data_IF_106484177466
#
_entry.id   IF_106484177466
#
_cell.length_a   1.000
_cell.length_b   1.000
_cell.length_c   1.000
_cell.angle_alpha   90.00
_cell.angle_beta   90.00
_cell.angle_gamma   90.00
#
_symmetry.space_group_name_H-M   'P 1'
#
loop_
_entity.id
_entity.type
_entity.pdbx_description
1 polymer ?
#
# COMPACT_ATOMS: atom_id res chain seq x y z
N UNK A 1 -6.29 -33.58 8.86
CA UNK A 1 -6.22 -32.05 8.18
C UNK A 1 -7.17 -32.05 7.09
N UNK A 2 -7.84 -31.05 7.15
CA UNK A 2 -9.04 -30.22 6.44
C UNK A 2 -8.70 -30.70 4.70
N UNK A 3 -8.81 -31.32 3.97
CA UNK A 3 -8.83 -31.25 2.77
C UNK A 3 -9.43 -30.21 1.92
N UNK A 4 -8.85 -30.11 0.73
CA UNK A 4 -9.02 -29.02 -0.25
C UNK A 4 -10.49 -28.39 -0.31
N UNK A 5 -11.32 -29.71 -0.10
CA UNK A 5 -12.98 -30.05 -0.45
C UNK A 5 -13.18 -29.21 0.92
N UNK A 6 -12.88 -29.12 1.92
CA UNK A 6 -13.64 -28.59 3.69
C UNK A 6 -13.12 -27.14 3.36
N UNK A 7 -12.47 -26.72 2.42
CA UNK A 7 -11.85 -25.41 2.73
C UNK A 7 -12.56 -24.35 2.02
N UNK A 8 -12.96 -25.10 0.39
CA UNK A 8 -13.91 -24.64 -0.36
C UNK A 8 -15.39 -24.57 -0.09
N UNK A 9 -15.55 -25.32 0.97
CA UNK A 9 -16.90 -25.30 1.75
C UNK A 9 -17.05 -24.19 2.75
N UNK A 10 -16.22 -24.11 3.78
CA UNK A 10 -15.81 -23.24 4.58
C UNK A 10 -15.95 -21.62 3.90
N UNK A 11 -15.12 -21.81 2.60
CA UNK A 11 -14.66 -20.24 1.80
C UNK A 11 -16.32 -19.71 1.50
N UNK A 12 -17.32 -21.11 0.77
CA UNK A 12 -18.48 -20.38 0.38
C UNK A 12 -19.50 -20.01 1.29
N UNK A 13 -19.33 -20.94 2.86
CA UNK A 13 -20.48 -20.11 4.05
C UNK A 13 -19.96 -19.09 3.78
N UNK A 14 -18.07 -18.38 4.44
CA UNK A 14 -18.20 -17.16 4.58
C UNK A 14 -18.44 -16.28 3.61
N UNK A 15 -18.34 -16.71 1.91
CA UNK A 15 -18.70 -15.81 0.84
C UNK A 15 -20.33 -15.55 1.02
N UNK A 16 -21.16 -16.53 1.39
CA UNK A 16 -23.13 -16.45 1.25
C UNK A 16 -23.16 -15.34 2.78
N UNK A 17 -22.39 -15.39 3.83
CA UNK A 17 -22.34 -14.35 5.36
C UNK A 17 -21.98 -13.18 5.12
N UNK A 18 -20.54 -12.63 4.30
CA UNK A 18 -20.58 -11.68 4.13
C UNK A 18 -20.56 -11.18 2.77
N UNK A 19 -21.17 -11.82 1.51
CA UNK A 19 -21.60 -11.48 0.15
C UNK A 19 -19.90 -11.36 -0.44
N UNK A 20 -20.29 -12.16 -1.73
CA UNK A 20 -19.07 -12.07 -2.76
C UNK A 20 -18.25 -10.86 -2.62
N UNK A 21 -18.63 -9.58 -2.65
CA UNK A 21 -18.47 -8.08 -3.05
C UNK A 21 -17.57 -7.70 -1.42
N UNK A 22 -18.39 -7.78 -0.47
CA UNK A 22 -17.72 -7.25 0.72
C UNK A 22 -16.32 -8.34 1.26
N UNK A 23 -15.87 -9.38 0.69
CA UNK A 23 -14.74 -9.99 1.07
C UNK A 23 -13.47 -9.28 0.69
N UNK A 24 -13.71 -8.80 -1.41
CA UNK A 24 -12.43 -8.01 -1.78
C UNK A 24 -12.36 -6.96 -1.73
N UNK A 25 -13.02 -6.19 -0.71
CA UNK A 25 -13.54 -4.58 -0.65
C UNK A 25 -12.55 -5.01 0.96
N UNK A 26 -13.14 -5.74 1.72
CA UNK A 26 -12.27 -5.69 2.79
C UNK A 26 -10.84 -5.73 2.50
N UNK A 27 -10.16 -7.19 2.14
CA UNK A 27 -8.75 -6.94 1.63
C UNK A 27 -7.98 -6.73 0.65
N UNK A 28 -9.15 -5.13 0.03
CA UNK A 28 -8.33 -4.48 -0.16
C UNK A 28 -8.14 -2.86 0.60
N UNK A 29 -8.74 -2.73 1.69
CA UNK A 29 -8.90 -2.07 2.10
C UNK A 29 -7.19 -2.37 3.18
N UNK A 30 -7.69 -3.44 3.73
CA UNK A 30 -6.80 -3.86 4.74
C UNK A 30 -5.28 -4.17 3.88
N UNK A 31 -5.35 -5.17 2.69
CA UNK A 31 -3.73 -5.27 1.91
C UNK A 31 -3.42 -4.04 1.85
N UNK A 32 -3.99 -2.64 1.54
CA UNK A 32 -3.10 -1.38 1.30
C UNK A 32 -2.78 -0.92 2.67
N UNK A 33 -3.44 -1.11 3.65
CA UNK A 33 -2.78 -0.49 5.12
C UNK A 33 -1.51 -2.10 5.71
N UNK A 34 -1.30 -2.98 5.51
CA UNK A 34 -0.52 -3.75 5.53
C UNK A 34 0.50 -3.70 5.02
N UNK A 35 0.27 -3.05 3.77
CA UNK A 35 1.33 -2.41 2.52
C UNK A 35 2.29 -1.31 3.02
N UNK A 36 1.47 -0.53 3.65
CA UNK A 36 2.51 0.72 3.90
C UNK A 36 2.79 0.02 5.47
N UNK A 37 2.01 -0.50 6.39
CA UNK A 37 3.05 -1.54 7.14
C UNK A 37 4.26 -2.16 7.06
N UNK A 38 4.15 -3.08 6.02
CA UNK A 38 5.46 -3.45 5.69
C UNK A 38 6.44 -2.91 5.10
N UNK A 39 6.00 -1.48 4.29
CA UNK A 39 7.24 -0.65 3.79
C UNK A 39 7.64 -0.29 4.87
N UNK A 40 7.32 0.31 5.36
CA UNK A 40 7.49 1.72 6.70
C UNK A 40 8.43 0.26 7.73
N UNK A 41 7.42 -0.67 8.58
CA UNK A 41 8.71 -1.41 8.88
C UNK A 41 9.99 -2.24 8.90
N UNK A 42 10.20 -2.48 7.24
CA UNK A 42 10.96 -2.57 6.27
C UNK A 42 11.99 -2.25 6.19
N UNK A 43 11.41 -0.47 6.30
CA UNK A 43 12.63 0.74 5.99
C UNK A 43 13.44 1.11 7.46
N UNK A 44 12.86 0.55 8.47
CA UNK A 44 13.38 0.62 9.69
C UNK A 44 14.26 -0.76 10.15
N UNK A 45 13.61 -1.67 9.45
CA UNK A 45 14.85 -2.97 9.34
C UNK A 45 16.00 -2.64 8.91
N UNK A 46 16.20 -2.03 8.01
CA UNK A 46 17.10 -1.81 6.92
C UNK A 46 18.55 -0.74 6.64
N UNK A 47 17.85 0.18 8.28
CA UNK A 47 18.80 0.88 8.57
C UNK A 47 20.42 0.15 8.65
N UNK A 48 21.20 0.38 7.66
CA UNK A 48 22.70 1.30 7.85
C UNK A 48 22.71 2.32 7.09
N UNK A 49 23.05 3.84 7.96
CA UNK A 49 22.98 4.66 7.54
C UNK A 49 23.56 5.23 5.52
N UNK A 50 22.38 5.77 5.56
CA UNK A 50 22.81 6.60 4.41
C UNK A 50 21.55 7.62 4.43
N UNK A 51 22.01 8.93 4.41
CA UNK A 51 20.79 9.84 4.50
C UNK A 51 21.04 10.30 2.36
N UNK A 52 20.04 9.79 1.57
CA UNK A 52 19.90 10.43 0.66
C UNK A 52 18.93 11.99 0.77
N UNK A 53 19.72 13.07 0.74
CA UNK A 53 19.09 14.10 0.80
C UNK A 53 19.90 14.24 -0.85
N UNK A 54 18.40 13.65 -1.46
CA UNK A 54 18.45 14.11 -3.17
C UNK A 54 17.56 15.47 -2.95
N UNK A 55 18.67 16.84 -2.76
CA UNK A 55 18.10 17.78 -4.23
C UNK A 55 17.00 18.83 -3.87
N UNK A 56 17.60 19.82 -3.48
CA UNK A 56 16.85 21.34 -3.57
C UNK A 56 17.34 21.97 -4.50
N UNK A 57 16.28 21.77 -5.81
CA UNK A 57 16.21 22.42 -7.14
C UNK A 57 14.82 22.51 -8.12
N UNK A 58 13.87 22.96 -7.27
CA UNK A 58 13.01 23.89 -8.26
C UNK A 58 12.72 25.23 -7.65
N UNK A 59 13.54 25.92 -8.66
CA UNK A 59 13.77 27.47 -8.95
C UNK A 59 12.80 27.73 -9.26
N UNK A 60 12.20 28.68 -7.96
CA UNK A 60 11.18 29.79 -7.89
C UNK A 60 11.62 31.11 -8.59
N UNK A 61 11.96 31.43 -10.16
CA UNK A 61 11.83 32.57 -10.26
C UNK A 61 11.36 32.89 -11.79
N UNK A 62 10.11 33.85 -11.71
CA UNK A 62 9.42 34.82 -12.51
C UNK A 62 10.50 36.02 -12.18
N UNK A 63 11.13 36.63 -12.97
CA UNK A 63 10.03 37.66 -13.47
C UNK A 63 10.19 37.80 -15.43
N UNK A 64 9.60 37.77 -16.18
CA UNK A 64 9.34 39.58 -16.68
C UNK A 64 10.86 40.02 -17.42
N UNK A 65 10.96 39.59 -18.56
CA UNK A 65 11.70 40.69 -19.31
C UNK A 65 10.75 41.31 -20.30
N UNK A 66 10.12 42.43 -20.00
CA UNK A 66 9.55 43.53 -20.44
C UNK A 66 10.79 44.56 -20.39
N UNK A 67 11.31 45.25 -21.34
CA UNK A 67 11.84 46.29 -21.65
C UNK A 67 13.13 46.34 -22.73
N UNK A 68 12.40 46.82 -23.86
CA UNK A 68 12.12 48.01 -24.33
C UNK A 68 13.92 48.97 -24.34
#
# INVERSE_FOLDING_TARGET
MPGPTEILIVLGIVLLLFGGRKLPELARGTGRALRIFKSEVKELDETPTTMDIEDEATEGEKPSQESA
#
